data_IF_722798854983
#
_entry.id   IF_722798854983
#
_cell.length_a   1.000
_cell.length_b   1.000
_cell.length_c   1.000
_cell.angle_alpha   90.00
_cell.angle_beta   90.00
_cell.angle_gamma   90.00
#
_symmetry.space_group_name_H-M   'P 1'
#
loop_
_entity.id
_entity.type
_entity.pdbx_description
1 polymer ?
#
# COMPACT_ATOMS: atom_id res chain seq x y z
N UNK A 1 15.52 7.72 -4.45
CA UNK A 1 15.57 6.34 -4.64
C UNK A 1 16.26 5.77 -5.63
N UNK A 2 16.61 4.53 -5.02
CA UNK A 2 17.94 3.79 -6.44
C UNK A 2 16.75 2.80 -6.53
N UNK A 3 16.87 2.49 -8.25
CA UNK A 3 16.45 1.53 -8.80
C UNK A 3 17.43 0.02 -9.81
N UNK A 4 17.64 -0.57 -9.48
CA UNK A 4 18.50 -1.86 -9.76
C UNK A 4 18.10 -2.80 -11.00
N UNK A 5 18.27 -3.17 -12.03
CA UNK A 5 18.18 -4.65 -13.55
C UNK A 5 19.04 -5.40 -13.01
N UNK A 6 18.91 -6.31 -13.54
CA UNK A 6 19.64 -7.66 -13.33
C UNK A 6 19.98 -7.81 -15.14
N UNK A 7 20.59 -8.06 -15.59
CA UNK A 7 20.89 -9.19 -16.77
C UNK A 7 21.70 -10.21 -17.34
N UNK A 8 21.65 -11.85 -17.10
CA UNK A 8 22.01 -12.49 -17.71
C UNK A 8 23.74 -12.73 -17.12
N UNK A 9 24.30 -11.59 -16.90
CA UNK A 9 25.40 -12.11 -15.42
C UNK A 9 24.69 -11.24 -14.76
N UNK A 10 24.18 -11.38 -13.35
CA UNK A 10 23.54 -11.19 -12.20
C UNK A 10 24.49 -10.04 -11.60
N UNK A 11 24.40 -9.01 -12.30
CA UNK A 11 25.15 -7.31 -11.56
C UNK A 11 23.61 -6.28 -11.92
N UNK A 12 23.76 -6.05 -10.67
CA UNK A 12 22.95 -4.78 -10.59
C UNK A 12 23.35 -3.72 -10.63
N UNK A 13 22.57 -2.78 -11.75
CA UNK A 13 23.29 -1.41 -11.86
C UNK A 13 22.50 -0.47 -11.38
N UNK A 14 23.11 0.79 -11.60
CA UNK A 14 21.81 2.04 -11.21
C UNK A 14 21.49 2.27 -12.57
N UNK A 15 19.93 2.57 -12.80
CA UNK A 15 19.05 2.92 -13.63
C UNK A 15 18.95 3.94 -14.08
N UNK A 16 18.58 4.95 -13.04
CA UNK A 16 18.11 6.22 -12.65
C UNK A 16 17.76 6.83 -11.33
N UNK A 17 17.72 7.91 -11.27
CA UNK A 17 17.18 8.64 -10.30
C UNK A 17 15.60 9.09 -9.77
N UNK A 18 14.90 8.92 -9.59
CA UNK A 18 13.24 9.54 -9.36
C UNK A 18 13.58 10.73 -8.31
N UNK A 19 13.05 11.86 -8.65
CA UNK A 19 13.31 13.64 -7.96
C UNK A 19 11.53 13.82 -8.06
N UNK A 20 11.30 14.33 -6.83
CA UNK A 20 10.20 15.05 -6.09
C UNK A 20 9.47 15.09 -5.18
N UNK A 21 10.03 14.26 -4.01
CA UNK A 21 9.87 14.17 -2.55
C UNK A 21 10.85 15.21 -2.33
N UNK A 22 10.21 16.01 -1.40
CA UNK A 22 10.41 16.70 -0.43
C UNK A 22 10.85 16.42 1.03
N UNK A 23 10.16 15.04 1.36
CA UNK A 23 10.14 14.62 2.95
C UNK A 23 11.05 13.55 2.81
N UNK A 24 11.11 12.93 4.03
CA UNK A 24 11.77 11.47 4.17
C UNK A 24 10.59 10.18 3.61
N UNK A 25 11.15 9.77 2.80
CA UNK A 25 10.55 8.61 2.06
C UNK A 25 10.53 7.36 2.98
N UNK A 26 9.59 7.00 3.63
CA UNK A 26 9.79 5.75 4.61
C UNK A 26 9.18 4.19 3.76
N UNK A 27 8.73 4.66 3.17
CA UNK A 27 7.55 3.31 2.29
C UNK A 27 8.11 3.12 1.04
N UNK A 28 8.16 1.77 0.09
CA UNK A 28 8.36 2.33 -1.07
C UNK A 28 7.48 0.99 -1.77
N UNK A 29 6.86 0.59 -3.11
CA UNK A 29 6.63 -0.57 -3.69
C UNK A 29 6.32 -0.45 -4.90
N UNK A 30 7.32 -1.79 -5.72
CA UNK A 30 6.96 -1.81 -7.29
C UNK A 30 5.80 -2.88 -7.39
N UNK A 31 5.20 -2.54 -8.44
CA UNK A 31 3.97 -3.29 -9.15
C UNK A 31 4.54 -4.83 -9.22
N UNK A 32 4.37 -5.93 -9.30
CA UNK A 32 5.03 -7.07 -9.92
C UNK A 32 5.57 -7.34 -10.91
N UNK A 33 4.73 -6.70 -12.13
CA UNK A 33 5.17 -6.17 -13.79
C UNK A 33 6.56 -5.77 -14.13
N UNK A 34 7.02 -4.76 -12.59
CA UNK A 34 8.41 -4.15 -12.48
C UNK A 34 7.89 -2.42 -13.07
N UNK A 35 6.63 -2.52 -14.15
CA UNK A 35 6.58 -1.20 -14.79
C UNK A 35 5.98 0.49 -13.69
N UNK A 36 5.30 0.30 -12.60
CA UNK A 36 5.01 0.92 -11.69
C UNK A 36 5.77 0.76 -10.25
N UNK A 37 5.76 2.10 -9.55
CA UNK A 37 6.60 1.91 -8.32
C UNK A 37 5.41 3.25 -7.48
N UNK A 38 5.34 2.97 -6.34
CA UNK A 38 4.74 3.90 -5.20
C UNK A 38 5.95 4.23 -3.97
N UNK A 39 5.96 5.77 -3.96
CA UNK A 39 6.68 6.05 -2.49
C UNK A 39 5.88 7.04 -2.06
N UNK A 40 6.27 6.54 -0.61
CA UNK A 40 5.39 7.95 0.36
C UNK A 40 6.30 7.95 1.81
N UNK A 41 5.77 8.82 2.03
CA UNK A 41 6.14 9.22 3.45
C UNK A 41 5.79 10.67 4.39
N UNK A 42 6.71 11.59 4.50
CA UNK A 42 6.24 12.82 5.70
C UNK A 42 5.79 14.04 4.49
N UNK A 43 6.10 13.64 3.16
CA UNK A 43 5.64 14.59 2.34
C UNK A 43 4.28 13.92 1.19
N UNK A 44 3.42 13.35 1.67
CA UNK A 44 2.78 11.97 1.16
C UNK A 44 3.21 11.27 0.25
N UNK A 45 2.43 10.79 -1.02
CA UNK A 45 2.40 9.49 -1.74
C UNK A 45 2.85 10.56 -3.03
N UNK A 46 3.69 9.22 -3.98
CA UNK A 46 3.99 9.60 -5.08
C UNK A 46 3.89 8.12 -6.11
N UNK A 47 3.57 8.07 -7.11
CA UNK A 47 3.46 7.41 -7.98
C UNK A 47 4.33 7.38 -9.59
N UNK A 48 4.84 6.66 -9.74
CA UNK A 48 6.38 6.75 -11.31
C UNK A 48 6.18 5.32 -12.24
N UNK A 49 5.97 6.26 -13.13
CA UNK A 49 6.40 5.03 -14.16
C UNK A 49 8.02 5.00 -14.58
N UNK A 50 8.08 3.36 -14.32
CA UNK A 50 9.61 2.85 -14.40
C UNK A 50 10.56 2.83 -15.72
N UNK A 51 9.47 2.44 -16.96
CA UNK A 51 9.52 2.53 -18.05
C UNK A 51 10.64 4.37 -18.57
N UNK A 52 9.61 5.46 -18.35
CA UNK A 52 9.87 6.67 -18.67
C UNK A 52 10.44 7.67 -17.73
N UNK A 53 10.75 6.76 -16.67
CA UNK A 53 11.66 7.53 -15.25
C UNK A 53 10.97 9.07 -14.68
N UNK A 54 9.11 8.90 -14.95
CA UNK A 54 8.59 9.74 -14.56
C UNK A 54 7.34 9.51 -13.52
N UNK A 55 7.12 10.73 -12.87
CA UNK A 55 6.04 11.03 -11.93
C UNK A 55 4.73 10.51 -12.81
N UNK A 56 3.67 9.95 -12.14
CA UNK A 56 2.52 9.83 -13.06
C UNK A 56 1.45 11.13 -12.05
N UNK A 57 1.06 11.49 -13.19
CA UNK A 57 -0.06 12.57 -12.49
C UNK A 57 -1.35 12.03 -11.31
N UNK A 58 -0.89 12.59 -10.00
CA UNK A 58 -2.09 12.05 -9.14
C UNK A 58 -2.93 13.57 -8.51
N UNK A 59 -3.50 13.59 -7.06
CA UNK A 59 -3.95 14.07 -6.59
C UNK A 59 -2.73 14.96 -6.35
N UNK A 60 -3.77 16.52 -5.45
CA UNK A 60 -2.27 17.67 -5.57
C UNK A 60 -2.20 17.80 -3.79
N UNK A 61 -3.35 17.31 -3.54
CA UNK A 61 -3.39 17.36 -1.88
C UNK A 61 -2.80 16.66 -0.96
N UNK A 62 -1.30 16.09 -1.64
CA UNK A 62 -0.40 14.94 -0.61
C UNK A 62 -0.44 15.18 0.53
N UNK A 63 0.01 16.24 0.96
CA UNK A 63 0.63 16.33 2.58
C UNK A 63 -1.05 16.54 3.43
N UNK A 64 -2.23 16.14 2.91
CA UNK A 64 -3.38 16.66 4.10
C UNK A 64 -3.53 15.41 4.68
N UNK A 65 -3.06 14.52 4.12
CA UNK A 65 -3.72 13.05 4.71
C UNK A 65 -2.48 13.11 5.97
N UNK A 66 -1.32 13.56 6.61
CA UNK A 66 -0.71 12.72 7.32
C UNK A 66 0.59 11.60 6.46
N UNK A 67 1.59 11.92 7.29
CA UNK A 67 2.76 11.05 6.29
C UNK A 67 2.17 9.25 6.32
N UNK A 68 2.58 8.76 4.83
CA UNK A 68 1.98 7.30 4.43
C UNK A 68 3.32 6.46 5.02
N UNK A 69 2.41 5.78 5.51
CA UNK A 69 3.26 5.08 6.66
C UNK A 69 3.30 3.25 6.18
N UNK A 70 2.19 2.62 5.58
CA UNK A 70 1.46 1.44 4.77
C UNK A 70 1.65 2.05 3.25
N UNK A 71 1.67 0.81 2.11
CA UNK A 71 1.04 0.94 1.37
C UNK A 71 1.08 -0.30 0.39
N UNK A 72 -0.03 -0.63 -0.63
CA UNK A 72 0.21 -1.96 -1.36
C UNK A 72 -1.04 -1.53 -2.85
N UNK A 73 -0.04 -2.06 -3.45
CA UNK A 73 -0.73 -2.22 -4.76
C UNK A 73 -2.15 -3.17 -5.07
N UNK A 74 -2.88 -2.44 -5.56
CA UNK A 74 -4.43 -3.45 -5.71
C UNK A 74 -4.56 -3.35 -7.37
N UNK A 75 -4.35 -5.12 -7.48
CA UNK A 75 -5.05 -5.22 -9.26
C UNK A 75 -5.80 -6.45 -8.59
N UNK A 76 -6.73 -6.26 -8.99
CA UNK A 76 -8.08 -7.48 -9.09
C UNK A 76 -7.98 -8.67 -9.95
N UNK A 77 -7.97 -10.28 -9.97
CA UNK A 77 -8.15 -10.74 -11.05
C UNK A 77 -9.63 -10.68 -12.03
N UNK A 78 -10.57 -10.33 -11.60
CA UNK A 78 -11.32 -9.79 -12.24
C UNK A 78 -11.55 -8.31 -12.61
N UNK A 79 -10.85 -7.48 -11.82
CA UNK A 79 -11.13 -6.07 -12.75
C UNK A 79 -9.38 -5.68 -12.91
N UNK A 80 -8.55 -5.57 -14.07
CA UNK A 80 -7.60 -5.35 -14.33
C UNK A 80 -7.44 -3.92 -13.88
N UNK A 81 -7.95 -2.83 -13.30
CA UNK A 81 -7.41 -1.42 -13.12
C UNK A 81 -6.71 -1.30 -11.72
N UNK A 82 -5.37 -0.78 -11.96
CA UNK A 82 -4.59 -0.80 -10.77
C UNK A 82 -4.66 0.30 -9.78
N UNK A 83 -4.35 -0.13 -8.71
CA UNK A 83 -5.16 1.09 -7.50
C UNK A 83 -4.16 0.97 -6.50
N UNK A 84 -3.37 2.22 -5.69
CA UNK A 84 -2.64 1.96 -5.03
C UNK A 84 -3.43 2.00 -3.48
N UNK A 85 -3.19 1.60 -2.35
CA UNK A 85 -4.28 1.65 -1.17
C UNK A 85 -2.53 2.19 -0.44
N UNK A 86 -3.01 3.38 0.48
CA UNK A 86 -2.38 3.58 1.41
C UNK A 86 -2.93 4.02 2.96
N UNK A 87 -1.90 3.72 3.66
CA UNK A 87 -2.27 4.20 5.12
C UNK A 87 -1.35 5.52 5.76
N UNK A 88 -2.07 5.74 6.65
CA UNK A 88 -1.28 6.97 6.88
C UNK A 88 -0.96 6.65 8.89
N UNK A 89 -0.53 7.78 9.28
CA UNK A 89 -0.07 8.05 10.77
C UNK A 89 -1.22 8.44 11.41
N UNK A 90 -2.40 8.44 10.87
CA UNK A 90 -3.38 9.59 11.53
C UNK A 90 -4.36 8.69 10.99
N UNK A 91 -4.38 7.61 10.81
CA UNK A 91 -5.26 5.94 10.65
C UNK A 91 -6.40 6.00 9.95
N UNK A 92 -6.28 6.85 8.84
CA UNK A 92 -6.55 6.69 7.50
C UNK A 92 -5.87 5.87 6.43
N UNK A 93 -7.15 5.41 5.56
CA UNK A 93 -6.55 4.27 4.49
C UNK A 93 -7.48 5.28 3.31
N UNK A 94 -6.43 5.34 2.24
CA UNK A 94 -6.63 6.46 1.25
C UNK A 94 -6.60 5.21 -0.02
N UNK A 95 -7.44 5.63 -1.10
CA UNK A 95 -7.04 4.88 -2.10
C UNK A 95 -6.94 5.66 -3.17
N UNK A 96 -6.02 5.44 -4.50
CA UNK A 96 -5.62 5.78 -5.65
C UNK A 96 -6.14 5.05 -6.34
N UNK A 97 -6.81 5.51 -7.56
CA UNK A 97 -7.31 4.49 -8.84
C UNK A 97 -7.02 5.24 -10.14
N UNK A 98 -6.31 3.87 -10.76
CA UNK A 98 -5.43 4.31 -12.23
C UNK A 98 -6.51 4.38 -13.73
N UNK A 99 -6.98 5.69 -13.89
CA UNK A 99 -7.07 5.77 -15.13
C UNK A 99 -6.28 5.87 -16.56
N UNK A 100 -7.03 5.85 -17.85
CA UNK A 100 -5.96 6.22 -18.79
C UNK A 100 -7.14 7.80 -19.72
N UNK A 101 -6.28 8.52 -19.50
CA UNK A 101 -6.58 9.92 -19.67
C UNK A 101 -5.77 10.21 -21.38
N UNK A 102 -6.11 9.92 -22.40
CA UNK A 102 -5.04 10.60 -23.68
C UNK A 102 -3.74 9.84 -23.93
N UNK A 103 -4.59 8.28 -23.31
CA UNK A 103 -3.29 7.14 -23.34
C UNK A 103 -1.96 7.27 -22.22
N UNK A 104 -2.31 8.08 -21.16
CA UNK A 104 -1.59 8.12 -20.13
C UNK A 104 -2.34 7.68 -18.56
N UNK A 105 -1.56 6.84 -17.86
CA UNK A 105 -2.09 6.80 -16.72
C UNK A 105 -2.19 7.60 -15.74
N UNK A 106 -2.87 8.12 -15.27
CA UNK A 106 -3.32 9.44 -13.78
C UNK A 106 -4.13 8.67 -12.91
N UNK A 107 -3.88 8.87 -11.55
CA UNK A 107 -4.17 8.72 -10.46
C UNK A 107 -5.38 9.77 -9.92
N UNK A 108 -6.53 9.51 -9.62
CA UNK A 108 -7.58 9.89 -8.91
C UNK A 108 -7.84 8.93 -7.55
N UNK A 109 -7.83 10.40 -6.77
CA UNK A 109 -8.24 9.54 -5.28
C UNK A 109 -10.15 9.32 -5.05
N UNK A 110 -9.74 8.28 -5.55
CA UNK A 110 -11.46 7.65 -4.62
C UNK A 110 -11.91 7.02 -3.98
N UNK A 111 -11.37 7.12 -2.70
CA UNK A 111 -11.50 7.76 -1.22
C UNK A 111 -10.42 7.78 -0.24
N UNK A 112 -10.76 7.74 1.16
CA UNK A 112 -10.32 8.34 1.95
C UNK A 112 -11.27 7.73 3.44
N UNK A 113 -11.02 7.04 4.26
CA UNK A 113 -11.85 6.42 5.40
C UNK A 113 -11.45 7.52 6.21
N UNK A 114 -12.68 7.55 7.00
CA UNK A 114 -12.19 8.05 8.30
C UNK A 114 -11.57 7.61 9.61
N UNK A 115 -10.96 7.70 10.73
CA UNK A 115 -10.13 7.25 11.38
C UNK A 115 -10.20 5.68 11.66
N UNK A 116 -9.68 5.11 11.47
CA UNK A 116 -9.86 3.50 12.48
C UNK A 116 -10.14 3.36 13.36
N UNK A 117 -10.35 2.35 14.28
CA UNK A 117 -10.84 1.84 14.94
C UNK A 117 -9.34 1.96 16.27
N UNK A 118 -9.53 3.06 17.22
CA UNK A 118 -8.65 3.26 18.27
C UNK A 118 -7.36 4.75 17.51
N UNK A 119 -7.54 4.77 16.38
CA UNK A 119 -7.14 5.88 15.56
C UNK A 119 -5.63 6.07 15.75
N UNK A 120 -4.88 4.71 15.58
CA UNK A 120 -3.53 4.65 15.42
C UNK A 120 -3.11 4.58 14.22
N UNK A 121 -2.00 5.07 13.39
CA UNK A 121 -0.99 4.64 13.07
C UNK A 121 -0.88 3.40 11.86
N UNK A 122 -1.36 3.27 10.95
CA UNK A 122 -1.38 1.97 9.72
C UNK A 122 0.05 1.80 9.96
N UNK A 123 0.35 0.75 10.22
CA UNK A 123 1.56 -0.04 10.38
C UNK A 123 2.35 -0.60 9.34
N UNK A 124 0.80 -1.68 8.46
CA UNK A 124 0.90 -2.95 7.47
C UNK A 124 -0.11 -2.67 6.69
N UNK A 125 0.28 -3.43 5.15
CA UNK A 125 -1.14 -3.24 4.39
C UNK A 125 -0.54 -4.74 3.75
N UNK A 126 -1.67 -5.54 3.17
CA UNK A 126 -1.51 -6.97 2.44
C UNK A 126 -2.32 -6.68 1.76
N UNK A 127 -2.55 -6.97 0.27
CA UNK A 127 -3.87 -7.50 -0.63
C UNK A 127 -3.45 -8.85 -1.20
N UNK A 128 -4.69 -9.81 -1.25
CA UNK A 128 -4.69 -10.95 -1.72
C UNK A 128 -5.46 -10.69 -2.89
N UNK A 129 -4.65 -10.74 -4.29
CA UNK A 129 -6.37 -10.68 -5.37
C UNK A 129 -6.76 -11.59 -5.86
N UNK A 130 -6.83 -13.26 -5.56
CA UNK A 130 -7.45 -14.04 -5.57
C UNK A 130 -8.84 -14.17 -4.70
N UNK A 131 -8.76 -13.18 -3.56
CA UNK A 131 -9.99 -13.12 -2.77
C UNK A 131 -10.37 -11.61 -2.59
N UNK A 132 -9.71 -10.93 -3.52
CA UNK A 132 -10.24 -9.49 -3.60
C UNK A 132 -9.96 -8.89 -2.06
N UNK A 133 -9.34 -9.61 -1.16
CA UNK A 133 -8.70 -9.11 0.49
C UNK A 133 -8.20 -7.99 1.10
N UNK A 134 -7.83 -6.86 1.62
CA UNK A 134 -7.52 -6.30 2.19
C UNK A 134 -6.92 -6.12 3.60
N UNK A 135 -6.18 -6.71 3.84
CA UNK A 135 -5.20 -7.37 5.63
C UNK A 135 -4.35 -5.38 5.76
N UNK A 136 -5.30 -5.09 7.05
CA UNK A 136 -4.85 -3.69 7.39
C UNK A 136 -4.43 -3.77 8.96
N UNK A 137 -3.07 -3.81 9.56
CA UNK A 137 -3.02 -3.68 10.71
C UNK A 137 -2.32 -2.08 10.97
N UNK A 138 -2.23 -1.79 12.43
CA UNK A 138 -2.47 -0.18 12.85
C UNK A 138 -1.25 -0.71 14.38
N UNK A 139 -1.20 0.44 14.94
CA UNK A 139 -0.40 0.42 15.71
C UNK A 139 -0.53 0.55 17.22
N UNK A 140 -2.13 0.71 17.30
CA UNK A 140 -3.52 0.36 18.26
C UNK A 140 -3.29 -1.16 18.78
N UNK A 141 -2.82 -2.18 18.23
CA UNK A 141 -3.31 -3.43 18.40
C UNK A 141 -4.09 -4.11 17.78
N UNK A 142 -4.26 -3.39 16.60
CA UNK A 142 -5.99 -4.16 15.95
C UNK A 142 -5.56 -4.49 14.42
N UNK A 143 -6.12 -5.59 13.77
CA UNK A 143 -5.89 -6.14 12.33
C UNK A 143 -7.31 -6.44 12.21
N UNK A 144 -7.88 -5.52 10.82
CA UNK A 144 -8.86 -5.67 10.04
C UNK A 144 -8.66 -6.36 8.67
N UNK A 145 -9.57 -7.09 8.71
CA UNK A 145 -10.00 -7.75 7.06
C UNK A 145 -11.12 -7.02 6.38
N UNK A 146 -10.83 -6.45 5.18
CA UNK A 146 -11.65 -6.12 4.41
C UNK A 146 -11.65 -6.51 2.61
N UNK A 147 -12.96 -6.80 2.46
CA UNK A 147 -13.11 -7.05 0.49
C UNK A 147 -13.32 -5.39 0.45
N UNK A 148 -12.62 -5.70 -0.64
CA UNK A 148 -12.53 -5.06 -1.84
C UNK A 148 -13.52 -4.85 -3.09
N UNK A 149 -14.12 -4.22 -3.36
CA UNK A 149 -15.45 -3.98 -4.28
C UNK A 149 -14.69 -3.52 -5.72
N UNK A 150 -15.61 -3.58 -6.78
CA UNK A 150 -15.18 -3.35 -8.02
C UNK A 150 -14.97 -1.97 -8.48
N UNK A 151 -15.55 -1.41 -7.46
CA UNK A 151 -15.35 0.52 -7.20
C UNK A 151 -14.36 0.73 -6.34
N UNK A 152 -13.79 -0.50 -6.14
CA UNK A 152 -12.22 -0.18 -4.88
C UNK A 152 -12.95 -0.15 -3.32
N UNK A 153 -14.22 0.30 -3.23
CA UNK A 153 -14.97 1.21 -1.85
C UNK A 153 -14.59 -0.21 -1.04
N UNK A 154 -13.98 -0.48 0.56
CA UNK A 154 -13.96 -1.02 1.13
C UNK A 154 -16.05 -1.84 2.04
N UNK A 155 -15.12 -3.09 2.08
CA UNK A 155 -16.16 -3.99 2.63
C UNK A 155 -15.95 -4.59 4.22
N UNK A 156 -16.31 -3.85 5.35
CA UNK A 156 -15.49 -4.83 6.39
C UNK A 156 -15.86 -6.61 6.77
N UNK A 157 -14.79 -7.57 7.34
CA UNK A 157 -15.04 -8.72 7.10
C UNK A 157 -15.16 -8.93 8.77
N UNK A 158 -13.92 -8.52 9.17
CA UNK A 158 -13.45 -8.87 10.76
C UNK A 158 -12.64 -7.91 11.31
N UNK A 159 -12.34 -8.23 12.54
CA UNK A 159 -11.59 -7.58 13.35
C UNK A 159 -10.60 -8.36 14.75
N UNK A 160 -9.55 -7.75 15.28
CA UNK A 160 -8.70 -8.81 15.70
C UNK A 160 -8.19 -7.63 16.56
N UNK A 161 -8.38 -7.93 17.76
CA UNK A 161 -7.01 -7.25 19.07
C UNK A 161 -6.53 -8.11 19.67
N UNK A 162 -4.85 -7.05 19.32
CA UNK A 162 -3.93 -8.04 20.75
C UNK A 162 -3.51 -7.11 21.40
N UNK A 163 -3.65 -7.91 22.86
CA UNK A 163 -3.01 -7.03 24.19
C UNK A 163 -1.48 -6.92 23.95
N UNK A 164 -0.90 -5.99 24.50
CA UNK A 164 0.45 -6.24 24.76
C UNK A 164 1.43 -6.16 23.35
N UNK A 165 0.95 -6.31 21.93
CA UNK A 165 1.73 -6.39 20.68
C UNK A 165 1.40 -5.41 19.83
N UNK A 166 2.18 -4.85 19.05
CA UNK A 166 1.82 -3.57 18.10
C UNK A 166 2.27 -4.72 16.87
N UNK A 167 1.67 -4.94 15.57
CA UNK A 167 1.15 -5.18 14.16
C UNK A 167 2.02 -4.83 13.69
N UNK A 168 3.08 -5.16 12.98
CA UNK A 168 4.01 -4.25 12.42
C UNK A 168 4.00 -4.92 10.61
N UNK A 169 3.48 -6.04 10.17
CA UNK A 169 3.53 -6.03 9.43
C UNK A 169 2.82 -7.58 9.01
N UNK A 170 1.64 -7.46 7.86
CA UNK A 170 0.56 -8.43 7.63
C UNK A 170 0.74 -9.14 6.58
N UNK A 171 0.64 -10.46 5.74
CA UNK A 171 0.61 -10.88 4.75
C UNK A 171 -0.07 -11.80 4.81
N UNK A 172 -0.55 -12.42 3.10
CA UNK A 172 -1.63 -13.61 3.49
C UNK A 172 -0.71 -14.99 2.76
N UNK A 173 -1.47 -15.72 3.30
CA UNK A 173 -0.35 -17.22 2.81
C UNK A 173 -1.38 -18.02 2.55
N UNK A 174 -1.36 -18.46 1.53
CA UNK A 174 -2.13 -20.65 1.32
C UNK A 174 -1.72 -20.97 1.73
N UNK A 175 -2.25 -21.94 2.72
CA UNK A 175 -1.89 -23.32 3.49
C UNK A 175 -2.27 -24.36 2.51
N UNK A 176 -2.18 -25.48 3.02
CA UNK A 176 -2.43 -26.53 1.88
C UNK A 176 -4.27 -26.70 1.67
N UNK A 177 -4.39 -26.83 0.64
CA UNK A 177 -5.42 -26.71 0.18
C UNK A 177 -6.53 -25.55 -0.34
N UNK A 178 -7.49 -25.09 0.23
CA UNK A 178 -8.33 -23.59 0.08
C UNK A 178 -8.22 -22.78 1.13
N UNK A 179 -7.56 -23.26 2.17
CA UNK A 179 -7.32 -22.68 4.02
C UNK A 179 -6.49 -21.24 3.66
N UNK A 180 -6.85 -20.15 3.71
CA UNK A 180 -5.91 -18.96 3.50
C UNK A 180 -5.81 -18.27 5.19
N UNK A 181 -5.06 -17.84 5.14
CA UNK A 181 -4.17 -17.69 6.79
C UNK A 181 -3.64 -16.17 6.90
N UNK A 182 -4.08 -14.90 7.63
CA UNK A 182 -3.40 -13.92 7.73
C UNK A 182 -2.38 -14.34 8.72
N UNK A 183 -1.00 -14.08 7.94
CA UNK A 183 0.16 -13.38 8.87
C UNK A 183 0.32 -12.15 9.45
N UNK A 184 0.82 -12.47 10.99
CA UNK A 184 1.11 -10.93 11.58
C UNK A 184 1.65 -11.40 12.56
N UNK A 185 3.53 -10.35 12.29
CA UNK A 185 4.07 -9.88 12.37
C UNK A 185 4.46 -8.75 13.73
N UNK A 186 4.40 -9.15 14.84
CA UNK A 186 3.87 -7.96 15.78
C UNK A 186 5.55 -7.77 16.30
N UNK A 187 5.67 -6.54 16.66
CA UNK A 187 6.92 -5.80 17.86
C UNK A 187 5.71 -6.40 19.22
N UNK A 188 6.94 -5.90 20.20
CA UNK A 188 6.86 -6.53 21.53
C UNK A 188 6.46 -4.85 22.14
N UNK A 189 5.07 -4.55 22.68
CA UNK A 189 4.30 -3.38 23.20
C UNK A 189 4.32 -3.08 24.19
N UNK A 190 5.84 -3.74 24.66
CA UNK A 190 7.04 -2.64 25.85
C UNK A 190 6.14 -2.39 27.28
N UNK A 191 4.50 -3.14 27.68
CA UNK A 191 4.11 -3.22 28.30
C UNK A 191 4.11 -4.07 29.73
N UNK A 192 4.63 -4.33 30.38
CA UNK A 192 4.23 -4.42 31.71
C UNK A 192 3.03 -4.62 32.36
#
# INVERSE_FOLDING_TARGET
MLSLRSNSKQSYRLHGKLHGHSGAIVRLQATDDGKYLASGGTDGTKAWDLHSMREIPGPTWLETHGATTAMVWVKREDNMTLALVYGTQNSQLVCWQGFKRGGKLVFEEVFITGPLIKSAEITGLAFDASSNRLAVCHRGGVIQLWTVADSMALKFVWSQEFKNYVPRAVAFSQLEGDERSVLVFPLYGGYM
#
